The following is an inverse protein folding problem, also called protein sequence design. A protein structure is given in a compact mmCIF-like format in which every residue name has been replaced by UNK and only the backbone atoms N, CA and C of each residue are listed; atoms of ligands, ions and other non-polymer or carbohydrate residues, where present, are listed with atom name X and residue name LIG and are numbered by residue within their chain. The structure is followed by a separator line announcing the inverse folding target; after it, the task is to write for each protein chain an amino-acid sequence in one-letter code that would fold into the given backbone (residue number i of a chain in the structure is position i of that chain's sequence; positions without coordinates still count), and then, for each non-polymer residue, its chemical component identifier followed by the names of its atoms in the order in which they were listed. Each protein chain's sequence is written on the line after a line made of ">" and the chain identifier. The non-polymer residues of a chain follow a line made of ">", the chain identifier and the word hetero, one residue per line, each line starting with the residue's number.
data_IF_318120489330
#
_entry.id   IF_318120489330
#
_cell.length_a   1.000
_cell.length_b   1.000
_cell.length_c   1.000
_cell.angle_alpha   90.00
_cell.angle_beta   90.00
_cell.angle_gamma   90.00
#
_symmetry.space_group_name_H-M   'P 1'
#
loop_
_entity.id
_entity.type
_entity.pdbx_description
1 polymer ?
#
# COMPACT_ATOMS: atom_id res chain seq x y z
N UNK A 1 18.49 43.26 38.24
CA UNK A 1 18.99 41.91 38.40
C UNK A 1 18.20 40.65 37.27
N UNK A 2 19.16 40.26 36.72
CA UNK A 2 18.57 39.11 35.41
C UNK A 2 19.45 38.64 35.77
N UNK A 3 19.51 37.14 35.71
CA UNK A 3 20.74 36.16 35.20
C UNK A 3 20.35 36.06 33.67
N UNK A 4 21.31 35.49 33.22
CA UNK A 4 21.48 35.01 32.05
C UNK A 4 21.66 33.66 31.86
N UNK A 5 21.73 32.59 31.22
CA UNK A 5 21.42 31.68 31.32
C UNK A 5 22.08 31.47 29.62
N UNK A 6 23.49 30.51 29.98
CA UNK A 6 24.05 30.73 28.70
C UNK A 6 23.76 29.16 28.02
N UNK A 7 24.28 29.11 27.00
CA UNK A 7 23.89 28.57 25.60
C UNK A 7 25.23 27.64 25.89
N UNK A 8 25.04 25.98 26.37
CA UNK A 8 26.20 25.03 25.80
C UNK A 8 26.09 24.71 24.55
N UNK A 9 26.76 24.94 23.57
CA UNK A 9 26.66 24.11 22.39
C UNK A 9 27.33 22.63 22.66
N UNK A 10 26.30 21.74 22.86
CA UNK A 10 26.96 20.18 22.55
C UNK A 10 28.15 19.88 21.15
N UNK A 11 28.78 20.20 20.34
CA UNK A 11 29.58 19.35 19.68
C UNK A 11 29.77 17.80 20.36
N UNK A 12 28.94 17.13 19.64
CA UNK A 12 29.07 15.86 19.20
C UNK A 12 29.82 15.21 18.15
N UNK A 13 30.85 15.00 18.78
CA UNK A 13 32.16 14.09 17.44
C UNK A 13 31.55 12.79 17.59
N UNK A 14 31.01 12.05 16.44
CA UNK A 14 31.32 10.94 16.04
C UNK A 14 31.97 10.42 15.73
N UNK A 15 32.62 9.27 16.62
CA UNK A 15 33.44 8.23 16.93
C UNK A 15 32.81 6.97 16.31
N UNK A 16 32.91 6.52 14.89
CA UNK A 16 32.82 5.29 14.51
C UNK A 16 32.98 3.93 15.61
N UNK A 17 32.58 3.33 16.42
CA UNK A 17 32.60 2.04 16.66
C UNK A 17 31.84 0.78 16.56
N UNK A 18 32.33 0.33 15.61
CA UNK A 18 31.36 -0.92 15.04
C UNK A 18 31.47 -1.94 16.28
N UNK A 19 30.11 -1.94 16.95
CA UNK A 19 29.72 -2.52 17.88
C UNK A 19 29.43 -3.63 17.36
N UNK A 20 29.96 -5.23 17.08
CA UNK A 20 29.28 -6.41 17.05
C UNK A 20 28.31 -6.84 18.24
N UNK A 21 27.18 -6.70 18.37
CA UNK A 21 26.43 -7.45 18.93
C UNK A 21 26.35 -8.46 19.04
N UNK A 22 27.18 -9.56 19.58
CA UNK A 22 27.04 -10.63 19.76
C UNK A 22 26.04 -11.08 21.20
N UNK A 23 24.71 -11.26 20.88
CA UNK A 23 23.91 -11.85 22.01
C UNK A 23 24.27 -13.49 22.01
N UNK A 24 24.94 -13.99 22.91
CA UNK A 24 24.80 -15.37 23.49
C UNK A 24 23.62 -15.40 24.86
N UNK A 25 23.02 -16.11 24.24
CA UNK A 25 21.89 -16.37 25.15
C UNK A 25 21.80 -17.48 25.72
N UNK A 26 22.70 -18.22 26.10
CA UNK A 26 22.90 -19.11 26.87
C UNK A 26 22.33 -19.50 28.22
N UNK A 27 20.90 -20.11 28.04
CA UNK A 27 19.70 -20.81 29.23
C UNK A 27 19.57 -22.64 28.97
N UNK A 28 20.62 -22.94 29.56
CA UNK A 28 20.38 -24.62 29.76
C UNK A 28 19.14 -24.36 30.44
N UNK A 29 18.06 -24.86 30.43
CA UNK A 29 16.77 -25.40 31.09
C UNK A 29 17.64 -27.20 30.74
N UNK A 30 17.31 -27.78 32.28
CA UNK A 30 17.47 -28.70 32.31
C UNK A 30 15.98 -30.16 32.09
N UNK A 31 15.31 -29.84 31.56
CA UNK A 31 14.30 -30.60 31.21
C UNK A 31 13.81 -31.41 29.95
N UNK A 32 14.03 -32.22 29.40
CA UNK A 32 13.66 -32.53 27.73
C UNK A 32 12.34 -32.50 27.60
N UNK A 33 12.10 -31.35 26.90
CA UNK A 33 11.48 -31.38 25.74
C UNK A 33 11.31 -30.36 24.74
N UNK A 34 12.41 -31.02 23.65
CA UNK A 34 12.93 -30.08 22.26
C UNK A 34 11.53 -29.88 21.41
N UNK A 35 10.98 -28.92 21.42
CA UNK A 35 10.42 -28.27 20.63
C UNK A 35 11.20 -27.83 19.81
N UNK A 36 11.58 -28.29 18.48
CA UNK A 36 12.15 -27.64 17.62
C UNK A 36 11.14 -26.49 16.62
N UNK A 37 11.96 -25.69 17.24
CA UNK A 37 11.63 -23.86 16.51
C UNK A 37 12.52 -24.17 14.97
N UNK A 38 11.43 -24.36 14.11
CA UNK A 38 12.44 -24.90 12.39
C UNK A 38 13.64 -23.42 12.14
N UNK A 39 14.67 -24.37 12.26
CA UNK A 39 16.17 -23.28 12.02
C UNK A 39 16.09 -22.65 11.14
N UNK A 40 14.82 -23.29 9.96
CA UNK A 40 14.79 -22.48 8.95
C UNK A 40 13.83 -20.92 8.88
N UNK A 41 13.46 -21.05 10.36
CA UNK A 41 12.80 -19.63 10.22
C UNK A 41 13.88 -18.36 10.75
N UNK A 42 14.51 -18.77 11.42
CA UNK A 42 15.85 -17.62 12.06
C UNK A 42 16.64 -17.89 10.95
N UNK A 43 17.10 -18.63 10.04
CA UNK A 43 17.88 -18.70 8.99
C UNK A 43 17.03 -17.29 7.99
N UNK A 44 16.09 -17.59 7.77
CA UNK A 44 15.29 -16.59 6.92
C UNK A 44 15.43 -15.21 7.63
N UNK A 45 15.19 -15.28 8.56
CA UNK A 45 15.25 -13.60 9.10
C UNK A 45 16.51 -12.95 9.30
N UNK A 46 18.03 -13.83 9.36
CA UNK A 46 19.29 -13.03 9.44
C UNK A 46 19.35 -13.14 8.13
N UNK A 47 18.87 -13.37 7.10
CA UNK A 47 18.73 -13.12 5.42
C UNK A 47 18.63 -12.39 5.25
N UNK A 48 17.40 -11.81 5.73
CA UNK A 48 16.36 -10.45 5.21
C UNK A 48 16.99 -9.23 5.58
N UNK A 49 17.17 -8.84 6.20
CA UNK A 49 17.94 -7.88 6.63
C UNK A 49 18.98 -7.06 5.97
N UNK A 50 20.25 -8.14 5.80
CA UNK A 50 20.93 -7.60 4.80
C UNK A 50 20.90 -7.14 3.26
N UNK A 51 19.62 -7.77 2.98
CA UNK A 51 19.00 -7.25 1.76
C UNK A 51 18.65 -6.22 1.43
N UNK A 52 17.93 -5.92 2.49
CA UNK A 52 17.32 -4.55 2.32
C UNK A 52 18.11 -3.39 2.80
N UNK A 53 18.57 -3.53 3.56
CA UNK A 53 20.24 -2.49 3.62
C UNK A 53 20.86 -2.42 2.52
N UNK A 54 21.05 -3.39 1.33
CA UNK A 54 21.71 -3.33 0.48
C UNK A 54 20.63 -3.04 -0.73
N UNK A 55 19.73 -2.56 -0.54
CA UNK A 55 18.93 -1.98 -1.20
C UNK A 55 19.35 -0.54 -0.93
N UNK A 56 19.13 -0.18 0.17
CA UNK A 56 19.60 1.29 0.04
C UNK A 56 20.81 1.42 -0.19
N UNK A 57 21.89 0.88 0.11
CA UNK A 57 23.10 1.27 -0.35
C UNK A 57 23.24 1.28 -2.18
N UNK A 58 22.16 0.75 -2.83
CA UNK A 58 22.15 0.86 -4.23
C UNK A 58 21.67 2.27 -4.33
N UNK A 59 20.78 2.20 -3.75
CA UNK A 59 20.05 3.72 -4.33
C UNK A 59 20.91 4.96 -4.07
N UNK A 60 21.43 4.96 -2.61
CA UNK A 60 23.04 5.87 -2.39
C UNK A 60 23.70 6.05 -3.50
N UNK A 61 24.48 4.57 -3.83
CA UNK A 61 25.38 4.71 -4.66
C UNK A 61 24.71 5.43 -6.27
N UNK A 62 23.40 5.56 -6.54
CA UNK A 62 22.93 6.40 -8.10
C UNK A 62 22.86 7.69 -7.63
N UNK A 63 22.46 8.06 -6.34
CA UNK A 63 22.48 9.38 -6.00
C UNK A 63 23.90 10.19 -5.93
N UNK A 64 24.91 9.47 -5.73
CA UNK A 64 26.38 9.90 -5.32
C UNK A 64 27.25 9.95 -6.82
N UNK A 65 26.94 9.11 -7.58
CA UNK A 65 27.62 8.86 -8.83
C UNK A 65 27.18 9.75 -10.15
N UNK A 66 27.65 10.25 -10.30
CA UNK A 66 27.13 11.66 -11.31
C UNK A 66 26.79 10.75 -12.53
N UNK A 67 27.60 9.61 -12.54
CA UNK A 67 27.51 8.40 -13.68
C UNK A 67 26.57 7.44 -13.38
N UNK A 68 25.85 7.60 -12.86
CA UNK A 68 25.05 6.49 -12.13
C UNK A 68 23.19 7.00 -12.65
N UNK A 69 22.69 5.62 -13.10
CA UNK A 69 21.53 6.08 -13.86
C UNK A 69 20.74 6.95 -12.74
N UNK A 70 20.41 7.73 -13.68
CA UNK A 70 18.74 8.71 -12.69
C UNK A 70 18.31 7.86 -11.73
N UNK A 71 17.66 8.54 -10.88
CA UNK A 71 16.90 7.35 -10.11
C UNK A 71 15.22 7.26 -11.31
N UNK A 72 15.01 6.26 -11.43
CA UNK A 72 13.68 6.17 -11.18
C UNK A 72 12.65 7.60 -10.72
N UNK A 73 12.19 8.56 -11.88
CA UNK A 73 10.87 9.20 -11.35
C UNK A 73 9.60 8.07 -10.72
N UNK A 74 9.48 8.88 -9.42
CA UNK A 74 8.39 7.96 -8.43
C UNK A 74 6.83 8.88 -9.31
N UNK A 75 6.14 7.67 -9.65
CA UNK A 75 5.01 7.96 -9.91
C UNK A 75 4.20 8.05 -8.49
N UNK A 76 4.14 9.72 -7.98
CA UNK A 76 3.94 10.01 -6.86
C UNK A 76 2.09 10.32 -6.98
N UNK A 77 0.97 9.81 -6.29
CA UNK A 77 0.10 10.73 -5.87
C UNK A 77 -0.66 10.86 -4.59
N UNK A 78 -1.21 12.09 -4.66
CA UNK A 78 -2.55 12.51 -3.13
C UNK A 78 -2.95 11.89 -3.00
N UNK A 79 -3.21 11.27 -1.91
CA UNK A 79 -4.52 10.61 -1.14
C UNK A 79 -4.56 11.73 0.01
N UNK A 80 -5.47 12.46 -0.30
CA UNK A 80 -5.75 13.50 0.77
C UNK A 80 -4.71 14.10 1.44
N UNK A 81 -4.11 13.84 2.61
CA UNK A 81 -2.62 14.71 3.57
C UNK A 81 -1.90 13.75 2.91
N UNK A 82 -1.71 12.64 2.39
CA UNK A 82 -0.41 11.77 2.00
C UNK A 82 -0.33 11.99 0.52
N UNK A 83 1.08 11.59 0.56
CA UNK A 83 1.97 11.54 -0.92
C UNK A 83 2.00 9.80 -1.00
N UNK A 84 1.86 9.39 -1.67
CA UNK A 84 1.15 8.39 -1.76
C UNK A 84 1.93 7.45 -3.57
N UNK A 85 2.14 6.64 -4.13
CA UNK A 85 2.66 5.48 -4.86
C UNK A 85 1.30 5.96 -5.58
N UNK A 86 1.08 5.89 -6.93
CA UNK A 86 0.41 5.05 -8.13
C UNK A 86 -0.06 3.84 -7.54
N UNK A 87 0.36 2.85 -6.92
CA UNK A 87 0.29 1.48 -7.06
C UNK A 87 0.60 1.77 -5.32
N UNK A 88 -0.33 0.15 -4.47
CA UNK A 88 -0.44 0.18 -3.16
C UNK A 88 0.30 -1.78 -3.31
N UNK A 89 0.48 -2.01 -2.28
CA UNK A 89 0.73 -3.19 -2.16
C UNK A 89 0.06 -3.82 -0.96
N UNK A 90 -0.76 -4.87 -0.78
CA UNK A 90 -1.25 -5.63 0.56
C UNK A 90 -0.26 -6.65 0.88
N UNK A 91 -0.01 -6.66 2.24
CA UNK A 91 0.73 -7.65 2.84
C UNK A 91 0.33 -8.54 3.26
N UNK A 92 -1.14 -9.13 3.22
CA UNK A 92 -2.09 -10.38 3.14
C UNK A 92 -1.55 -11.75 3.25
N UNK A 93 -1.71 -12.31 4.23
CA UNK A 93 -1.14 -13.69 4.31
C UNK A 93 0.33 -13.81 4.04
N UNK A 94 1.12 -12.97 4.37
CA UNK A 94 2.42 -12.20 4.78
C UNK A 94 2.82 -13.40 6.05
N UNK A 95 3.74 -14.02 6.22
CA UNK A 95 4.43 -14.50 7.27
C UNK A 95 5.44 -14.14 7.73
N UNK A 96 6.75 -13.38 6.93
CA UNK A 96 7.61 -13.13 7.08
C UNK A 96 8.61 -14.31 6.20
N UNK A 97 8.03 -14.85 5.28
CA UNK A 97 8.85 -15.65 4.52
C UNK A 97 10.17 -15.70 3.67
N UNK A 98 11.13 -15.62 3.31
CA UNK A 98 11.76 -15.59 2.05
C UNK A 98 11.15 -14.74 0.99
N UNK A 99 9.89 -15.26 0.59
CA UNK A 99 8.89 -14.98 -0.70
C UNK A 99 8.43 -13.63 0.11
N UNK A 100 7.86 -13.21 0.84
CA UNK A 100 7.58 -12.22 1.02
C UNK A 100 8.61 -10.97 1.41
N UNK A 101 9.84 -11.37 1.59
CA UNK A 101 10.69 -10.40 1.63
C UNK A 101 11.31 -9.75 0.33
N UNK A 102 11.30 -10.84 -0.05
CA UNK A 102 11.87 -10.63 -1.95
C UNK A 102 10.62 -9.64 -2.04
N UNK A 103 9.84 -9.72 -1.95
CA UNK A 103 8.45 -9.24 -2.82
C UNK A 103 8.25 -7.63 -2.03
N UNK A 104 8.53 -7.65 -0.96
CA UNK A 104 8.67 -6.39 -0.32
C UNK A 104 10.11 -5.46 -0.87
N UNK A 105 11.19 -6.27 -1.20
CA UNK A 105 12.09 -5.49 -2.08
C UNK A 105 12.06 -5.20 -3.55
N UNK A 106 11.10 -6.01 -4.04
CA UNK A 106 10.93 -5.92 -5.19
C UNK A 106 9.85 -4.77 -5.26
N UNK A 107 8.80 -4.63 -4.52
CA UNK A 107 7.88 -3.50 -4.76
C UNK A 107 8.83 -2.47 -4.46
N UNK A 108 9.04 -2.22 -3.31
CA UNK A 108 10.26 -0.56 -2.77
C UNK A 108 11.39 -0.44 -4.22
N UNK A 109 11.85 -1.18 -4.73
CA UNK A 109 12.87 -1.19 -5.78
C UNK A 109 11.84 -0.33 -6.98
N UNK A 110 10.52 -0.54 -6.96
CA UNK A 110 9.54 -0.07 -8.26
C UNK A 110 8.98 1.40 -7.61
N UNK A 111 9.52 1.98 -6.36
CA UNK A 111 8.82 2.60 -5.64
C UNK A 111 7.09 2.79 -5.20
N UNK A 112 7.30 1.19 -4.58
CA UNK A 112 6.00 1.53 -3.99
C UNK A 112 5.68 1.87 -2.49
N UNK A 113 4.78 2.89 -1.85
CA UNK A 113 5.27 3.49 -0.57
C UNK A 113 4.08 3.40 0.38
N UNK A 114 3.05 2.54 -0.20
CA UNK A 114 1.87 2.32 0.59
C UNK A 114 1.65 1.25 0.50
N UNK A 115 1.56 0.69 1.91
CA UNK A 115 1.31 -1.01 2.26
C UNK A 115 0.07 -1.09 3.13
N UNK A 116 -0.50 -2.19 2.94
CA UNK A 116 -1.79 -2.58 3.13
C UNK A 116 -1.46 -3.74 4.18
N UNK A 117 -1.04 -3.79 5.81
CA UNK A 117 -1.98 -4.67 6.68
C UNK A 117 -3.22 -5.13 7.04
N UNK A 118 -3.82 -6.40 6.96
CA UNK A 118 -5.05 -6.28 7.23
C UNK A 118 -5.22 -7.08 8.55
N UNK A 119 -3.88 -7.73 9.68
CA UNK A 119 -3.94 -8.05 10.77
C UNK A 119 -2.61 -7.56 11.53
N UNK A 120 -2.57 -7.87 12.45
CA UNK A 120 -1.69 -7.56 13.60
C UNK A 120 -0.13 -7.93 13.64
N UNK A 121 -0.03 -9.56 12.73
CA UNK A 121 0.69 -9.94 12.11
C UNK A 121 1.20 -9.32 11.34
N UNK A 122 0.85 -9.05 9.96
CA UNK A 122 1.10 -8.64 8.78
C UNK A 122 1.75 -7.13 9.23
N UNK A 123 1.24 -6.08 10.09
CA UNK A 123 1.26 -4.89 10.54
C UNK A 123 2.79 -4.47 11.20
N UNK A 124 2.88 -6.16 12.11
CA UNK A 124 3.97 -6.20 13.05
C UNK A 124 5.27 -5.92 11.98
N UNK A 125 5.31 -6.80 11.21
CA UNK A 125 6.09 -7.46 10.16
C UNK A 125 6.35 -6.30 9.10
N UNK A 126 5.12 -5.78 8.72
CA UNK A 126 5.55 -4.16 7.85
C UNK A 126 6.48 -3.27 8.67
N UNK A 127 6.18 -3.22 10.13
CA UNK A 127 7.12 -2.35 10.97
C UNK A 127 8.22 -2.51 10.77
N UNK A 128 8.87 -3.70 11.63
CA UNK A 128 10.08 -4.17 11.28
C UNK A 128 10.59 -3.99 9.99
N UNK A 129 10.00 -4.25 8.69
CA UNK A 129 10.73 -3.82 7.15
C UNK A 129 10.70 -2.68 7.12
N UNK A 130 10.01 -1.30 7.88
CA UNK A 130 9.96 -0.13 7.62
C UNK A 130 11.34 0.31 8.76
N UNK A 131 11.33 -0.44 9.69
CA UNK A 131 12.78 0.15 10.41
C UNK A 131 13.78 -0.63 10.00
N UNK A 132 13.56 -1.50 9.12
CA UNK A 132 14.98 -2.00 8.58
C UNK A 132 15.64 -0.70 7.85
N UNK A 133 14.51 -0.03 6.85
CA UNK A 133 14.44 0.88 5.74
C UNK A 133 15.02 1.98 6.07
N UNK A 134 14.13 2.52 7.66
CA UNK A 134 14.55 3.85 8.16
C UNK A 134 15.89 3.63 8.55
N UNK A 135 17.27 2.41 9.46
CA UNK A 135 17.92 2.39 9.45
C UNK A 135 19.40 2.40 8.41
N UNK A 136 19.01 2.14 7.02
CA UNK A 136 19.46 1.94 5.80
C UNK A 136 20.27 3.21 5.70
N UNK A 137 21.33 3.30 5.09
CA UNK A 137 22.15 4.73 4.87
C UNK A 137 21.36 5.43 3.86
N UNK A 138 20.65 4.70 2.73
CA UNK A 138 20.07 5.23 1.84
C UNK A 138 18.77 5.71 2.08
N UNK A 139 17.94 5.66 3.24
CA UNK A 139 16.70 6.36 3.91
C UNK A 139 17.79 7.68 4.34
N UNK A 140 19.03 7.67 4.75
CA UNK A 140 19.26 9.29 5.62
C UNK A 140 20.23 9.76 4.67
N UNK A 141 20.20 9.33 3.11
CA UNK A 141 20.63 10.09 2.05
C UNK A 141 20.25 10.41 1.15
N UNK A 142 18.82 10.16 0.78
CA UNK A 142 18.17 9.98 -0.39
C UNK A 142 17.07 11.27 -0.19
N UNK A 143 16.62 11.19 0.77
CA UNK A 143 15.28 11.76 1.50
C UNK A 143 13.94 11.23 0.99
N UNK A 144 14.15 10.02 0.72
CA UNK A 144 12.94 8.77 0.19
C UNK A 144 12.40 8.44 1.63
N UNK A 145 11.21 8.92 1.66
CA UNK A 145 10.49 8.65 2.86
C UNK A 145 9.88 7.00 3.38
N UNK A 146 9.94 6.50 4.50
CA UNK A 146 9.77 4.78 4.35
C UNK A 146 8.59 4.73 4.14
N UNK A 147 8.08 3.21 4.24
CA UNK A 147 6.84 3.24 3.15
C UNK A 147 5.70 3.84 4.34
N UNK A 148 4.44 3.68 3.58
CA UNK A 148 3.66 4.16 4.44
C UNK A 148 2.50 2.78 5.05
N UNK A 149 2.53 2.57 6.22
CA UNK A 149 1.54 1.18 6.51
C UNK A 149 0.60 1.93 6.93
N UNK A 150 -0.29 1.08 6.47
CA UNK A 150 -2.28 1.50 6.43
C UNK A 150 -2.92 0.24 7.58
N UNK A 151 -3.24 0.05 8.22
CA UNK A 151 -4.08 -1.24 8.96
C UNK A 151 -5.69 -1.12 8.91
N UNK A 152 -6.29 -1.48 8.82
CA UNK A 152 -7.76 -2.14 7.78
C UNK A 152 -8.25 -3.05 9.58
N UNK A 153 -8.71 -2.15 10.05
CA UNK A 153 -9.41 -2.46 11.29
C UNK A 153 -11.14 -2.54 11.16
N UNK A 154 -11.76 -3.76 11.22
CA UNK A 154 -13.18 -4.04 11.24
C UNK A 154 -13.71 -3.62 12.61
N UNK A 155 -14.62 -2.86 13.14
CA UNK A 155 -14.97 -2.43 14.23
C UNK A 155 -16.23 -2.94 14.50
N UNK A 156 -17.15 -3.97 13.81
CA UNK A 156 -18.17 -4.09 13.73
C UNK A 156 -18.37 -4.87 15.26
N UNK A 157 -16.96 -5.84 15.78
CA UNK A 157 -16.68 -7.19 16.48
C UNK A 157 -16.39 -5.94 17.39
N UNK A 158 -16.00 -4.76 17.60
CA UNK A 158 -15.08 -4.53 19.00
C UNK A 158 -16.32 -3.40 19.64
N UNK A 159 -16.55 -2.92 21.00
CA UNK A 159 -17.27 -2.69 21.58
C UNK A 159 -16.96 -0.85 21.18
N UNK A 160 -15.99 -0.40 20.36
CA UNK A 160 -15.64 0.81 20.01
C UNK A 160 -14.52 1.01 19.35
N UNK A 161 -13.97 2.24 18.44
CA UNK A 161 -13.01 2.73 17.49
C UNK A 161 -11.67 2.19 18.40
N UNK A 162 -11.50 2.91 19.71
CA UNK A 162 -10.83 2.42 20.48
C UNK A 162 -10.49 1.52 20.79
N UNK A 163 -10.89 0.62 20.97
CA UNK A 163 -10.94 -0.64 22.17
C UNK A 163 -10.44 -1.50 20.20
N UNK A 164 -11.17 -1.07 19.23
CA UNK A 164 -10.42 -2.18 18.39
C UNK A 164 -9.13 -1.92 18.05
N UNK A 165 -8.62 -1.12 18.17
CA UNK A 165 -7.13 -0.10 17.74
C UNK A 165 -6.26 -0.91 18.60
N UNK A 166 -6.33 -0.38 20.01
CA UNK A 166 -5.67 -1.01 21.25
C UNK A 166 -5.77 -2.35 20.78
N UNK A 167 -6.36 -2.89 20.73
CA UNK A 167 -6.48 -4.91 20.76
C UNK A 167 -5.73 -5.09 19.08
N UNK A 168 -5.34 -4.50 18.30
CA UNK A 168 -4.47 -4.42 17.17
C UNK A 168 -3.08 -4.20 17.81
N UNK A 169 -2.74 -3.11 18.27
CA UNK A 169 -1.88 -2.59 18.52
C UNK A 169 -0.75 -3.31 19.24
N UNK A 170 -1.72 -4.24 20.61
CA UNK A 170 -1.38 -4.77 21.78
C UNK A 170 -1.26 -6.35 21.03
N UNK A 171 -1.54 -6.94 20.17
CA UNK A 171 -1.23 -7.75 19.29
C UNK A 171 -0.44 -7.87 18.24
N UNK A 172 -0.10 -7.12 17.85
CA UNK A 172 1.11 -6.35 17.00
C UNK A 172 2.36 -6.31 17.74
N UNK A 173 2.05 -6.13 19.33
CA UNK A 173 3.42 -6.33 20.12
C UNK A 173 3.56 -4.40 20.03
N UNK A 174 3.06 -3.55 20.18
CA UNK A 174 3.10 -2.68 19.96
C UNK A 174 3.28 -1.78 19.14
N UNK A 175 3.28 -2.27 17.85
CA UNK A 175 3.56 -1.98 16.56
C UNK A 175 2.52 -1.08 16.27
N UNK A 176 2.44 0.26 15.41
CA UNK A 176 0.84 1.08 14.90
C UNK A 176 0.97 1.53 13.70
N UNK A 177 0.09 1.18 13.57
CA UNK A 177 0.10 1.96 12.40
C UNK A 177 0.16 3.52 11.54
N UNK A 178 0.82 4.01 9.86
CA UNK A 178 0.74 5.08 10.08
C UNK A 178 -0.35 5.94 9.39
N UNK A 179 -1.41 5.08 9.31
CA UNK A 179 -2.99 5.66 8.73
C UNK A 179 -3.94 4.54 9.37
N UNK A 180 -4.76 4.94 9.85
CA UNK A 180 -5.91 3.45 10.11
C UNK A 180 -6.82 3.46 9.27
N UNK A 181 -7.46 2.41 8.65
CA UNK A 181 -8.41 2.39 7.68
C UNK A 181 -9.56 1.80 8.23
N UNK A 182 -10.61 2.43 8.63
CA UNK A 182 -11.95 1.60 9.20
C UNK A 182 -12.69 1.10 8.81
N UNK A 183 -13.33 -0.18 8.95
CA UNK A 183 -13.86 -0.91 8.16
C UNK A 183 -15.35 -0.77 9.12
N UNK A 184 -16.59 -0.90 8.65
CA UNK A 184 -17.43 -1.26 8.86
C UNK A 184 -19.27 -1.08 8.17
N UNK A 185 -19.70 -2.35 8.45
CA UNK A 185 -20.65 -2.58 7.81
C UNK A 185 -22.09 -2.20 8.39
N UNK A 186 -22.01 -1.70 9.77
CA UNK A 186 -23.26 -1.90 10.74
C UNK A 186 -23.49 -0.59 11.57
N UNK A 187 -21.85 0.18 11.69
CA UNK A 187 -22.14 1.26 12.19
C UNK A 187 -22.33 2.25 11.45
N UNK A 188 -23.12 3.13 12.29
CA UNK A 188 -23.40 4.53 12.04
C UNK A 188 -22.05 5.75 11.55
N UNK A 189 -21.94 6.04 10.50
CA UNK A 189 -21.04 6.61 9.99
C UNK A 189 -20.47 8.11 10.96
N UNK A 190 -21.45 8.86 11.52
CA UNK A 190 -21.24 9.61 12.53
C UNK A 190 -20.45 9.21 13.57
N UNK A 191 -21.40 8.22 14.25
CA UNK A 191 -21.16 7.33 15.33
C UNK A 191 -19.42 7.27 15.14
N UNK A 192 -18.91 6.32 14.11
CA UNK A 192 -17.61 5.89 13.52
C UNK A 192 -16.63 7.07 13.62
N UNK A 193 -17.28 8.39 13.10
CA UNK A 193 -16.21 9.56 13.32
C UNK A 193 -15.69 10.13 14.86
N UNK A 194 -17.39 9.89 15.55
CA UNK A 194 -16.93 10.21 16.77
C UNK A 194 -15.86 9.54 17.56
N UNK A 195 -16.40 7.96 17.89
CA UNK A 195 -15.01 6.92 17.82
C UNK A 195 -13.66 7.33 17.44
N UNK A 196 -13.76 7.84 16.25
CA UNK A 196 -12.19 8.47 15.45
C UNK A 196 -11.76 9.31 16.72
N UNK A 197 -13.11 10.37 16.88
CA UNK A 197 -11.94 11.70 17.95
C UNK A 197 -11.83 11.09 19.37
N UNK A 198 -12.66 10.29 20.18
CA UNK A 198 -12.92 10.19 20.95
C UNK A 198 -10.83 8.78 21.64
N UNK A 199 -10.94 7.91 20.81
CA UNK A 199 -9.48 7.50 20.48
C UNK A 199 -8.20 8.17 20.10
N UNK A 200 -8.41 9.58 19.08
CA UNK A 200 -7.40 10.12 19.01
C UNK A 200 -6.92 11.16 20.08
N UNK A 201 -8.09 11.77 20.71
CA UNK A 201 -8.19 12.48 22.39
C UNK A 201 -7.38 11.98 23.09
N UNK A 202 -7.75 10.05 22.94
CA UNK A 202 -6.82 9.37 24.10
C UNK A 202 -5.43 9.08 23.43
N UNK A 203 -4.85 9.36 22.18
CA UNK A 203 -3.72 9.13 21.88
C UNK A 203 -3.46 7.79 21.47
N UNK A 204 -4.59 7.01 21.26
CA UNK A 204 -4.60 5.67 20.68
C UNK A 204 -4.87 5.26 18.98
N UNK A 205 -4.56 6.53 18.67
CA UNK A 205 -5.41 6.44 16.95
C UNK A 205 -4.50 7.28 16.12
N UNK A 206 -3.64 7.38 14.67
CA UNK A 206 -3.14 8.26 14.22
C UNK A 206 -4.12 9.16 13.52
N UNK A 207 -3.36 10.55 13.57
CA UNK A 207 -4.11 11.18 13.16
C UNK A 207 -4.69 11.64 11.49
N UNK A 208 -4.10 10.55 10.81
CA UNK A 208 -4.41 10.07 9.53
C UNK A 208 -5.02 8.95 9.83
N UNK A 209 -6.48 9.25 9.00
CA UNK A 209 -7.18 7.46 9.10
C UNK A 209 -7.76 7.61 7.94
N UNK A 210 -8.58 6.54 7.08
CA UNK A 210 -9.19 6.15 5.92
C UNK A 210 -10.07 5.58 6.15
N UNK A 211 -10.67 4.91 5.37
CA UNK A 211 -12.48 4.06 6.06
C UNK A 211 -12.08 3.14 4.53
N UNK A 212 -12.97 2.44 4.60
CA UNK A 212 -13.32 0.76 3.91
C UNK A 212 -14.89 0.49 3.14
N UNK A 213 -14.73 0.74 2.16
CA UNK A 213 -16.19 0.45 1.40
C UNK A 213 -17.11 1.43 1.64
N UNK A 214 -17.08 2.99 1.78
CA UNK A 214 -17.80 3.68 2.19
C UNK A 214 -18.77 4.11 0.96
N UNK A 215 -19.75 4.29 1.18
CA UNK A 215 -20.43 4.93 -0.24
C UNK A 215 -20.54 6.32 -0.35
N UNK A 216 -20.90 7.14 -0.89
CA UNK A 216 -21.17 8.51 -0.85
C UNK A 216 -21.74 9.14 0.15
N UNK A 217 -22.82 8.37 0.73
CA UNK A 217 -23.43 9.62 1.89
C UNK A 217 -22.81 8.98 3.34
N UNK A 218 -22.31 7.96 3.44
CA UNK A 218 -21.70 7.71 4.47
C UNK A 218 -20.33 8.46 4.51
N UNK A 219 -19.66 8.96 3.47
CA UNK A 219 -18.11 9.17 3.35
C UNK A 219 -18.45 10.58 3.80
N UNK A 220 -19.82 10.87 3.05
CA UNK A 220 -19.75 12.60 3.12
C UNK A 220 -20.23 13.11 4.76
N UNK A 221 -21.08 12.12 5.58
CA UNK A 221 -21.10 11.93 7.02
C UNK A 221 -19.89 11.97 8.11
N UNK A 222 -19.42 11.04 7.65
CA UNK A 222 -18.08 10.92 8.56
C UNK A 222 -16.88 12.00 8.18
N UNK A 223 -16.78 12.49 6.98
CA UNK A 223 -15.59 13.73 6.71
C UNK A 223 -16.05 14.86 7.31
N UNK A 224 -17.24 15.29 7.57
CA UNK A 224 -18.08 16.40 7.89
C UNK A 224 -18.49 16.69 9.49
N UNK A 225 -18.38 15.32 10.10
CA UNK A 225 -18.58 14.86 11.66
C UNK A 225 -17.32 15.53 11.90
N UNK A 226 -15.81 15.20 11.59
CA UNK A 226 -14.58 15.41 11.73
C UNK A 226 -13.89 16.95 10.96
N UNK A 227 -14.75 17.30 10.34
CA UNK A 227 -13.82 19.00 10.12
C UNK A 227 -13.54 19.69 10.58
N UNK A 228 -13.99 19.56 12.35
CA UNK A 228 -14.05 20.65 13.01
C UNK A 228 -12.82 19.83 13.79
N UNK A 229 -12.12 19.11 14.12
CA UNK A 229 -11.19 18.28 14.96
C UNK A 229 -9.92 18.46 14.11
N UNK A 230 -9.01 19.39 15.05
CA UNK A 230 -7.92 19.55 14.72
C UNK A 230 -6.92 18.06 14.78
N UNK A 231 -6.14 18.09 13.69
CA UNK A 231 -5.27 16.90 13.70
C UNK A 231 -5.94 15.30 13.72
N UNK A 232 -6.67 15.12 13.10
CA UNK A 232 -7.49 14.53 12.01
C UNK A 232 -7.66 14.99 10.56
N UNK A 233 -7.38 13.68 9.96
CA UNK A 233 -7.86 13.90 8.22
C UNK A 233 -7.98 12.92 7.73
N UNK A 234 -8.64 12.81 6.52
CA UNK A 234 -9.30 11.35 5.86
C UNK A 234 -8.23 11.93 4.29
N UNK A 235 -7.75 10.45 4.49
CA UNK A 235 -6.48 10.31 3.58
C UNK A 235 -7.57 9.87 2.14
N UNK A 236 -8.30 8.91 2.42
CA UNK A 236 -8.55 8.20 1.49
C UNK A 236 -9.82 7.08 1.28
N UNK A 237 -11.03 6.81 0.74
CA UNK A 237 -11.71 5.61 0.66
C UNK A 237 -10.98 4.38 0.33
N UNK A 238 -11.28 3.31 0.78
CA UNK A 238 -10.16 2.13 -0.04
C UNK A 238 -11.98 1.05 -0.47
N UNK A 239 -11.72 1.09 -1.97
CA UNK A 239 -12.97 0.47 -2.40
C UNK A 239 -12.88 -0.29 -3.36
N UNK A 240 -13.72 -1.59 -3.55
CA UNK A 240 -13.68 -2.57 -4.52
C UNK A 240 -13.56 -1.82 -5.76
N UNK A 241 -12.50 -1.63 -6.98
CA UNK A 241 -12.35 -1.18 -8.17
C UNK A 241 -11.98 -2.02 -9.33
N UNK A 242 -12.47 -2.51 -10.55
CA UNK A 242 -11.55 -3.00 -11.50
C UNK A 242 -12.17 -2.42 -13.07
N UNK A 243 -11.91 -2.77 -13.76
CA UNK A 243 -12.36 -2.95 -15.28
C UNK A 243 -13.29 -4.13 -15.04
N UNK A 244 -13.68 -4.61 -14.56
CA UNK A 244 -15.14 -5.61 -14.29
C UNK A 244 -16.44 -5.36 -13.09
N UNK A 245 -16.15 -3.97 -12.23
CA UNK A 245 -16.76 -3.63 -11.06
C UNK A 245 -16.69 -2.32 -11.28
N UNK A 246 -17.26 -1.46 -11.73
CA UNK A 246 -17.10 0.11 -11.93
C UNK A 246 -18.38 0.84 -10.70
N UNK A 247 -18.68 -0.36 -10.07
CA UNK A 247 -20.18 -0.07 -9.06
C UNK A 247 -19.90 1.55 -8.13
N UNK A 248 -18.71 1.68 -8.02
CA UNK A 248 -18.29 2.93 -6.90
C UNK A 248 -17.90 4.01 -8.12
N UNK A 249 -17.91 4.12 -9.39
CA UNK A 249 -17.97 5.10 -10.19
C UNK A 249 -19.38 5.60 -10.56
N UNK A 250 -20.30 4.18 -10.66
CA UNK A 250 -21.94 4.67 -10.90
C UNK A 250 -22.43 5.14 -10.44
N UNK A 251 -22.45 4.75 -8.72
CA UNK A 251 -23.46 5.66 -7.83
C UNK A 251 -22.45 6.50 -7.34
N UNK A 252 -21.67 7.70 -7.86
CA UNK A 252 -21.59 8.80 -7.30
C UNK A 252 -20.46 8.76 -5.97
N UNK A 253 -20.02 7.74 -5.67
CA UNK A 253 -19.09 7.65 -4.87
C UNK A 253 -17.60 8.02 -4.78
N UNK A 254 -16.98 7.65 -6.48
CA UNK A 254 -15.88 8.17 -6.58
C UNK A 254 -15.85 10.02 -6.92
N UNK A 255 -17.36 10.44 -7.59
CA UNK A 255 -17.26 11.81 -7.26
C UNK A 255 -17.66 12.75 -5.85
N UNK A 256 -18.05 11.85 -4.97
CA UNK A 256 -17.84 12.41 -3.85
C UNK A 256 -16.99 12.28 -2.89
N UNK A 257 -15.79 11.36 -3.30
CA UNK A 257 -14.26 11.24 -2.70
C UNK A 257 -13.61 12.73 -3.49
N UNK A 258 -13.52 12.61 -4.87
CA UNK A 258 -12.90 13.84 -5.71
C UNK A 258 -13.44 15.09 -4.91
N UNK A 259 -15.00 15.39 -4.32
CA UNK A 259 -15.04 16.86 -4.14
C UNK A 259 -14.60 16.83 -2.44
N UNK A 260 -14.51 16.11 -1.98
CA UNK A 260 -14.25 16.18 -0.70
C UNK A 260 -12.63 15.99 -0.70
N UNK A 261 -11.81 16.10 -1.49
CA UNK A 261 -10.55 15.71 -1.29
C UNK A 261 -10.03 14.62 -0.58
N UNK A 262 -10.66 13.42 -0.61
CA UNK A 262 -10.68 12.11 -0.23
C UNK A 262 -10.00 11.42 -1.55
N UNK A 263 -8.57 10.55 -1.59
CA UNK A 263 -8.24 9.74 -2.19
C UNK A 263 -8.96 8.41 -2.28
N UNK A 264 -9.03 7.70 -3.65
CA UNK A 264 -9.21 6.71 -3.70
C UNK A 264 -8.16 5.58 -3.54
N UNK A 265 -8.11 4.11 -2.62
CA UNK A 265 -7.73 3.16 -3.07
C UNK A 265 -8.70 1.85 -3.69
N UNK A 266 -7.84 1.33 -4.99
CA UNK A 266 -9.05 0.67 -5.28
C UNK A 266 -8.63 -1.06 -4.88
N UNK A 267 -9.25 -1.81 -4.07
CA UNK A 267 -9.00 -3.07 -3.21
C UNK A 267 -9.12 -4.30 -4.18
N UNK A 268 -9.63 -4.38 -4.72
CA UNK A 268 -9.58 -5.45 -6.02
C UNK A 268 -9.47 -4.61 -7.65
N UNK A 269 -8.46 -4.27 -7.80
CA UNK A 269 -8.15 -3.75 -9.44
C UNK A 269 -8.08 -4.40 -10.20
N UNK A 270 -8.20 -6.06 -10.25
CA UNK A 270 -8.09 -7.00 -10.89
C UNK A 270 -9.44 -7.67 -11.29
N UNK A 271 -10.55 -7.21 -10.50
CA UNK A 271 -11.62 -8.08 -10.13
C UNK A 271 -11.37 -9.03 -8.91
N UNK A 272 -13.08 -9.38 -8.56
CA UNK A 272 -12.99 -9.99 -7.02
C UNK A 272 -12.37 -11.31 -6.80
N UNK A 273 -11.36 -11.75 -6.28
CA UNK A 273 -11.11 -13.45 -6.17
C UNK A 273 -9.58 -13.20 -7.48
N UNK A 274 -9.47 -12.15 -8.03
CA UNK A 274 -7.94 -12.60 -8.79
C UNK A 274 -7.00 -12.18 -7.97
N UNK A 275 -6.51 -13.22 -7.09
CA UNK A 275 -5.41 -13.37 -6.51
C UNK A 275 -4.34 -13.10 -7.93
N UNK A 276 -3.21 -12.30 -8.09
CA UNK A 276 -2.17 -12.14 -9.08
C UNK A 276 -1.56 -13.16 -8.75
N UNK A 277 -1.83 -14.42 -9.41
CA UNK A 277 -0.92 -15.44 -9.44
C UNK A 277 -0.76 -15.88 -10.78
N UNK A 278 -1.44 -15.55 -11.71
CA UNK A 278 -0.60 -15.66 -12.83
C UNK A 278 -1.81 -15.15 -14.33
N UNK A 279 -0.98 -14.10 -15.02
CA UNK A 279 -1.83 -13.82 -16.04
C UNK A 279 -2.63 -14.08 -16.75
N UNK A 280 -3.62 -15.43 -16.12
CA UNK A 280 -4.67 -15.55 -16.70
C UNK A 280 -6.14 -14.92 -15.97
N UNK A 281 -6.99 -13.77 -16.12
CA UNK A 281 -8.24 -13.19 -15.98
C UNK A 281 -8.82 -14.75 -16.94
N UNK A 282 -8.80 -15.72 -15.76
CA UNK A 282 -9.36 -16.95 -16.37
C UNK A 282 -11.01 -16.90 -16.78
N UNK A 283 -11.32 -15.87 -15.99
CA UNK A 283 -12.96 -15.77 -15.74
C UNK A 283 -13.06 -14.07 -16.72
N UNK A 284 -12.31 -13.65 -17.06
CA UNK A 284 -12.34 -12.80 -18.20
C UNK A 284 -12.64 -12.86 -19.49
N UNK A 285 -13.68 -11.82 -19.89
CA UNK A 285 -14.13 -11.95 -21.59
C UNK A 285 -12.97 -12.29 -22.12
N UNK A 286 -12.71 -13.34 -22.92
CA UNK A 286 -11.46 -13.30 -23.89
C UNK A 286 -11.46 -12.16 -25.14
N UNK A 287 -12.39 -11.49 -25.33
CA UNK A 287 -12.38 -10.47 -26.16
C UNK A 287 -11.62 -9.03 -25.39
N UNK A 288 -11.69 -9.02 -23.98
CA UNK A 288 -11.34 -7.85 -22.97
C UNK A 288 -9.72 -8.37 -23.24
N UNK A 289 -9.10 -9.40 -22.69
CA UNK A 289 -8.27 -9.40 -22.59
C UNK A 289 -7.21 -9.37 -24.16
N UNK A 290 -7.51 -9.89 -25.39
CA UNK A 290 -7.39 -9.20 -27.07
C UNK A 290 -7.16 -7.78 -26.63
N UNK A 291 -7.77 -7.35 -26.11
CA UNK A 291 -7.90 -5.24 -26.03
C UNK A 291 -7.23 -5.11 -25.34
N UNK A 292 -7.04 -5.25 -24.11
CA UNK A 292 -5.93 -5.02 -23.23
C UNK A 292 -4.26 -5.03 -23.91
N UNK A 293 -4.10 -6.64 -24.47
CA UNK A 293 -2.69 -6.78 -25.16
C UNK A 293 -2.36 -5.90 -26.55
N UNK A 294 -3.36 -5.34 -27.39
CA UNK A 294 -3.73 -5.12 -28.15
C UNK A 294 -3.19 -3.16 -27.50
N UNK A 295 -3.99 -3.18 -27.02
CA UNK A 295 -3.77 -1.45 -25.89
C UNK A 295 -1.98 -1.39 -25.79
N UNK A 296 -2.20 -2.50 -24.64
CA UNK A 296 -0.29 -2.24 -24.48
C UNK A 296 0.79 -2.09 -25.80
N UNK A 297 0.35 -3.00 -26.43
CA UNK A 297 1.21 -3.09 -27.72
C UNK A 297 0.96 -0.93 -28.69
N UNK A 298 -0.08 -0.87 -28.30
CA UNK A 298 0.24 0.28 -28.78
C UNK A 298 0.58 1.67 -28.15
N UNK A 299 0.48 1.60 -26.58
CA UNK A 299 0.54 2.94 -25.83
C UNK A 299 1.69 2.94 -24.69
N UNK A 300 2.73 1.77 -25.52
CA UNK A 300 3.72 1.33 -24.86
C UNK A 300 5.02 2.23 -25.44
N UNK A 301 5.19 3.14 -26.20
CA UNK A 301 6.16 3.86 -26.70
C UNK A 301 7.35 3.11 -27.28
N UNK A 302 7.07 1.98 -27.85
CA UNK A 302 8.25 1.59 -27.90
C UNK A 302 8.25 -0.25 -27.14
N UNK A 303 7.46 0.10 -26.18
CA UNK A 303 7.73 -0.75 -25.57
C UNK A 303 6.28 -1.29 -24.29
N UNK A 304 6.65 -2.77 -25.19
CA UNK A 304 5.30 -3.54 -24.95
C UNK A 304 4.82 -3.55 -23.63
N UNK A 305 3.51 -3.73 -23.57
CA UNK A 305 3.06 -3.46 -21.81
C UNK A 305 2.24 -4.88 -21.49
N UNK A 306 2.00 -5.58 -20.51
CA UNK A 306 1.30 -6.98 -20.43
C UNK A 306 -0.31 -6.31 -20.10
N UNK A 307 -1.38 -7.24 -20.76
CA UNK A 307 -2.67 -6.84 -20.03
C UNK A 307 -2.95 -6.60 -18.73
N UNK A 308 -1.64 -6.92 -17.69
CA UNK A 308 -1.79 -6.76 -16.41
C UNK A 308 -1.18 -5.61 -16.33
N UNK A 309 -0.62 -4.58 -16.45
CA UNK A 309 0.06 -3.59 -16.58
C UNK A 309 -1.53 -2.15 -17.19
N UNK A 310 -1.59 -2.90 -18.19
CA UNK A 310 -3.18 -1.94 -19.23
C UNK A 310 -4.11 -2.08 -18.14
N UNK A 311 -4.82 -3.19 -17.66
CA UNK A 311 -6.05 -3.28 -16.64
C UNK A 311 -5.37 -2.40 -15.25
N UNK A 312 -4.17 -2.23 -14.54
CA UNK A 312 -3.72 -1.27 -13.51
C UNK A 312 -3.53 0.17 -13.53
N UNK A 313 -3.26 0.38 -14.91
CA UNK A 313 -2.90 1.25 -15.54
C UNK A 313 -4.53 2.26 -15.80
N UNK A 314 -5.70 1.74 -16.15
CA UNK A 314 -6.72 1.84 -16.11
C UNK A 314 -6.91 2.39 -14.94
N UNK A 315 -7.04 1.56 -14.09
CA UNK A 315 -7.37 1.78 -12.61
C UNK A 315 -6.54 3.63 -12.44
N UNK A 316 -5.51 3.63 -12.49
CA UNK A 316 -4.97 4.88 -12.23
C UNK A 316 -4.80 5.95 -13.36
N UNK A 317 -5.15 5.42 -14.27
CA UNK A 317 -5.79 6.69 -15.04
C UNK A 317 -7.29 7.59 -14.49
N UNK A 318 -8.10 6.20 -14.08
CA UNK A 318 -9.27 7.08 -13.33
C UNK A 318 -9.26 7.83 -12.48
N UNK A 319 -7.63 7.65 -11.68
CA UNK A 319 -7.13 8.56 -10.63
C UNK A 319 -7.38 7.84 -8.98
N UNK A 320 -7.17 6.81 -9.61
CA UNK A 320 -7.29 5.64 -8.52
C UNK A 320 -5.85 5.33 -8.10
N UNK A 321 -5.44 4.38 -6.78
CA UNK A 321 -4.48 3.65 -6.52
C UNK A 321 -4.83 2.18 -6.23
N UNK A 322 -4.35 1.02 -7.15
CA UNK A 322 -4.88 -0.02 -7.11
C UNK A 322 -3.73 -0.41 -6.30
N UNK A 323 -4.87 -1.24 -5.65
CA UNK A 323 -3.93 -2.16 -4.57
C UNK A 323 -3.83 -3.34 -4.64
N UNK A 324 -2.63 -3.85 -5.20
CA UNK A 324 -2.06 -5.47 -5.56
C UNK A 324 -1.82 -6.47 -4.00
N UNK A 325 -2.55 -7.48 -4.82
CA UNK A 325 -2.10 -8.74 -3.09
C UNK A 325 -1.47 -9.44 -3.75
N UNK A 326 0.25 -9.53 -3.61
CA UNK A 326 1.14 -11.03 -4.24
C UNK A 326 2.28 -11.39 -2.87
N UNK A 327 2.86 -12.14 -2.94
CA UNK A 327 4.05 -12.84 -2.60
C UNK A 327 4.80 -12.84 -3.16
N UNK A 328 4.65 -12.94 -4.67
CA UNK A 328 5.70 -13.19 -5.36
C UNK A 328 6.56 -11.93 -6.13
N UNK A 329 7.64 -11.64 -5.64
CA UNK A 329 8.35 -10.57 -6.47
C UNK A 329 8.76 -9.77 -7.54
N UNK A 330 8.69 -11.25 -8.13
CA UNK A 330 8.71 -11.12 -10.12
C UNK A 330 7.16 -10.40 -10.47
N UNK A 331 6.26 -10.83 -9.65
CA UNK A 331 5.15 -10.03 -9.73
C UNK A 331 4.45 -8.80 -9.14
N UNK A 332 5.01 -8.36 -8.00
CA UNK A 332 5.13 -6.96 -8.12
C UNK A 332 5.79 -6.46 -8.66
N UNK A 333 7.14 -6.75 -9.43
CA UNK A 333 8.19 -6.07 -10.32
C UNK A 333 7.41 -5.77 -11.49
N UNK A 334 6.48 -6.87 -12.25
CA UNK A 334 5.69 -6.77 -13.26
C UNK A 334 4.21 -5.66 -13.05
N UNK A 335 3.94 -5.48 -11.87
CA UNK A 335 2.69 -4.38 -11.94
C UNK A 335 3.43 -2.99 -11.51
N UNK A 336 4.34 -2.66 -10.48
CA UNK A 336 5.41 -1.61 -10.77
C UNK A 336 5.49 -1.09 -12.03
N UNK A 337 5.57 -2.24 -13.21
CA UNK A 337 5.62 -1.69 -14.67
C UNK A 337 4.47 -0.80 -15.17
N UNK A 338 3.15 -0.73 -14.84
CA UNK A 338 1.86 0.31 -14.80
C UNK A 338 2.13 1.64 -14.33
N UNK A 339 3.00 1.95 -13.95
CA UNK A 339 3.24 3.32 -13.20
C UNK A 339 4.48 4.01 -13.96
N UNK A 340 4.52 5.23 -14.18
CA UNK A 340 5.19 6.26 -14.95
C UNK A 340 4.43 6.57 -16.42
N UNK A 341 3.19 6.44 -17.00
CA UNK A 341 2.75 6.46 -18.25
C UNK A 341 1.17 6.17 -17.82
N UNK A 342 0.16 6.77 -18.82
CA UNK A 342 -1.15 6.83 -18.70
C UNK A 342 -1.89 6.25 -19.70
N UNK A 343 -2.90 5.55 -19.90
CA UNK A 343 -4.01 5.41 -21.13
C UNK A 343 -4.57 7.02 -21.83
N UNK A 344 -4.93 7.76 -22.24
CA UNK A 344 -5.26 8.40 -22.90
C UNK A 344 -6.66 8.19 -22.86
N UNK A 345 -7.77 9.10 -23.37
CA UNK A 345 -9.20 9.54 -23.22
C UNK A 345 -9.24 8.28 -24.05
N UNK A 346 -8.80 8.58 -25.14
CA UNK A 346 -9.69 7.34 -26.53
C UNK A 346 -9.39 5.96 -25.66
N UNK A 347 -8.13 5.42 -25.49
CA UNK A 347 -7.34 4.14 -25.04
C UNK A 347 -8.93 3.69 -23.62
N UNK A 348 -8.99 4.78 -22.86
CA UNK A 348 -9.93 4.84 -21.78
C UNK A 348 -11.51 4.96 -22.07
N UNK A 349 -11.85 5.36 -22.72
CA UNK A 349 -13.24 5.28 -23.84
C UNK A 349 -13.51 3.91 -24.31
N UNK A 350 -12.40 3.28 -25.50
CA UNK A 350 -12.77 1.71 -26.04
C UNK A 350 -12.65 1.08 -24.79
N UNK A 351 -11.83 1.01 -23.13
CA UNK A 351 -12.06 0.27 -22.24
C UNK A 351 -13.26 -0.04 -21.81
N UNK A 352 -13.80 1.60 -21.50
CA UNK A 352 -15.28 1.76 -20.70
C UNK A 352 -16.40 1.05 -21.37
N UNK A 353 -16.27 1.61 -23.03
CA UNK A 353 -17.34 0.88 -24.09
C UNK A 353 -17.63 -1.28 -23.83
N UNK A 354 -16.14 -1.48 -23.44
CA UNK A 354 -15.91 -2.91 -23.78
C UNK A 354 -16.64 -3.16 -22.72
N UNK A 355 -16.29 -2.90 -21.47
CA UNK A 355 -16.76 -2.87 -19.87
C UNK A 355 -18.37 -2.95 -20.03
N UNK A 356 -19.07 -1.98 -20.61
CA UNK A 356 -20.40 -1.68 -20.80
C UNK A 356 -20.84 -3.10 -21.37
N UNK A 357 -20.72 -3.15 -22.39
CA UNK A 357 -20.69 -4.30 -23.14
C UNK A 357 -20.62 -5.69 -22.18
N UNK A 358 -19.91 -5.80 -22.00
CA UNK A 358 -19.74 -7.14 -20.98
C UNK A 358 -20.74 -6.69 -19.72
N UNK A 359 -21.27 -5.95 -19.27
CA UNK A 359 -22.41 -5.80 -18.09
C UNK A 359 -23.42 -6.09 -18.63
N UNK A 360 -24.19 -5.73 -19.81
CA UNK A 360 -25.27 -6.18 -20.36
C UNK A 360 -25.72 -7.39 -21.32
N UNK A 361 -24.10 -7.81 -21.10
CA UNK A 361 -24.62 -10.01 -21.34
C UNK A 361 -24.17 -9.94 -22.69
N UNK A 362 -23.47 -8.79 -23.54
CA UNK A 362 -23.57 -8.60 -24.80
C UNK A 362 -21.50 -9.83 -24.95
N UNK A 363 -21.65 -10.64 -25.33
CA UNK A 363 -19.91 -11.61 -25.25
C UNK A 363 -19.97 -11.49 -26.61
N UNK A 364 -18.79 -10.36 -26.74
CA UNK A 364 -18.46 -10.30 -28.16
C UNK A 364 -17.74 -11.45 -28.90
N UNK A 365 -18.52 -12.55 -29.50
CA UNK A 365 -17.96 -13.69 -30.52
C UNK A 365 -16.74 -12.42 -31.28
N UNK A 366 -15.23 -12.46 -31.40
CA UNK A 366 -14.22 -12.27 -32.40
C UNK A 366 -14.68 -11.27 -32.97
N UNK A 367 -15.14 -10.11 -33.28
CA UNK A 367 -14.82 -8.37 -33.88
C UNK A 367 -14.13 -7.74 -33.10
N UNK A 368 -12.82 -8.00 -33.27
CA UNK A 368 -12.04 -6.45 -32.59
C UNK A 368 -12.29 -5.65 -34.24
N UNK A 369 -12.05 -4.35 -33.49
CA UNK A 369 -12.12 -3.54 -34.88
C UNK A 369 -11.52 -3.40 -35.57
N UNK A 370 -11.96 -3.53 -37.05
CA UNK A 370 -11.09 -3.83 -38.25
C UNK A 370 -10.12 -2.81 -38.62
N UNK A 371 -9.38 -3.30 -38.43
CA UNK A 371 -7.75 -2.34 -38.32
C UNK A 371 -8.42 -1.45 -39.89
N UNK A 372 -8.28 -0.51 -40.06
CA UNK A 372 -8.03 0.52 -41.03
C UNK A 372 -6.96 0.64 -40.97
#
# INVERSE_FOLDING_TARGET
>A
QIRSRGEMRATATLSATTARVTHVCNTRDPIGNARRTPASLRRAREGHAPRIARLGARIVRAMVDDDAPELPDYDVVTLGPLEGSAIALSARDWTGGSDDANCYVAAIDRGYVLIAASTSSELKLMKEYQGYWSMSEAAALSGVRPPVVYSIVDVDAAESVKDAVQALVAAANGAEPDVLCISSKNSDAKALANGVKAAWELGACPGTVAVDGFDAARLEEFVEALKDTPGIQVAFNRVPYSLADRTFETNGTLAACKRLGVGVVASSPLGEGSRVTNTTHAECDQALVRLLAFLGAMVGGGVQRSPLQVSLNYVMSKGLVPEIETRMGSLAWECGGSMLWRLDDNAIGILDERCEAVEKGETGDGGGPALA
#
